data_IF_728132188602
#
_entry.id   IF_728132188602
#
_cell.length_a   1.000
_cell.length_b   1.000
_cell.length_c   1.000
_cell.angle_alpha   90.00
_cell.angle_beta   90.00
_cell.angle_gamma   90.00
#
_symmetry.space_group_name_H-M   'P 1'
#
loop_
_entity.id
_entity.type
_entity.pdbx_description
1 polymer ?
#
# COMPACT_ATOMS: atom_id res chain seq x y z
N UNK A 1 13.78 -2.04 14.03
CA UNK A 1 13.74 -2.21 12.78
C UNK A 1 13.06 -3.66 12.40
N UNK A 2 12.76 -4.01 11.12
CA UNK A 2 11.09 -4.52 11.27
C UNK A 2 12.10 -6.10 10.61
N UNK A 3 13.37 -6.08 10.39
CA UNK A 3 14.08 -7.07 9.36
C UNK A 3 15.18 -7.09 9.84
N UNK A 4 15.95 -7.52 9.88
CA UNK A 4 17.47 -7.68 9.90
C UNK A 4 18.05 -7.63 8.44
N UNK A 5 17.58 -7.79 7.86
CA UNK A 5 18.09 -7.85 6.66
C UNK A 5 17.74 -6.45 5.34
N UNK A 6 16.95 -5.67 6.06
CA UNK A 6 16.14 -4.81 5.45
C UNK A 6 17.39 -3.59 5.19
N UNK A 7 17.26 -2.90 4.06
CA UNK A 7 18.17 -1.82 3.41
C UNK A 7 17.38 -0.96 4.37
N UNK A 8 18.83 0.22 4.03
CA UNK A 8 19.05 1.83 5.18
C UNK A 8 17.22 1.92 4.82
N UNK A 9 17.19 2.58 6.18
CA UNK A 9 16.28 3.57 6.17
C UNK A 9 15.80 4.35 4.88
N UNK A 10 16.98 5.31 4.63
CA UNK A 10 16.66 6.09 4.00
C UNK A 10 16.62 5.79 2.19
N UNK A 11 17.17 4.44 2.03
CA UNK A 11 16.60 3.77 0.41
C UNK A 11 15.51 3.58 0.49
N UNK A 12 14.52 3.04 1.37
CA UNK A 12 12.91 3.39 1.17
C UNK A 12 12.41 4.02 0.85
N UNK A 13 12.92 5.61 1.26
CA UNK A 13 12.03 6.72 0.78
C UNK A 13 12.89 6.79 -0.64
N UNK A 14 14.02 6.73 -0.86
CA UNK A 14 14.37 6.93 -2.12
C UNK A 14 13.34 6.04 -3.50
N UNK A 15 13.38 4.93 -2.71
CA UNK A 15 12.69 3.64 -3.36
C UNK A 15 11.32 3.88 -3.80
N UNK A 16 10.25 4.86 -2.76
CA UNK A 16 9.01 5.41 -2.74
C UNK A 16 9.00 6.73 -3.87
N UNK A 17 10.15 7.54 -3.80
CA UNK A 17 10.42 8.81 -4.45
C UNK A 17 10.69 8.36 -6.23
N UNK A 18 11.53 7.48 -6.11
CA UNK A 18 11.63 6.87 -7.64
C UNK A 18 10.02 6.64 -8.22
N UNK A 19 9.03 5.34 -7.70
CA UNK A 19 8.21 5.30 -8.11
C UNK A 19 6.80 6.34 -8.60
N UNK A 20 7.12 7.41 -7.35
CA UNK A 20 6.22 8.83 -7.91
C UNK A 20 6.78 9.29 -9.40
N UNK A 21 8.19 9.35 -9.39
CA UNK A 21 8.49 9.98 -10.54
C UNK A 21 8.57 9.17 -11.81
N UNK A 22 8.05 8.11 -11.90
CA UNK A 22 7.39 7.39 -13.09
C UNK A 22 6.12 7.66 -13.52
N UNK A 23 6.13 7.83 -14.75
CA UNK A 23 5.36 8.93 -15.71
C UNK A 23 3.93 7.45 -16.07
N UNK A 24 4.14 5.59 -15.47
CA UNK A 24 3.00 4.69 -15.94
C UNK A 24 2.44 4.83 -14.37
N UNK A 25 1.08 4.42 -14.69
CA UNK A 25 0.56 4.33 -13.65
C UNK A 25 0.55 2.43 -12.69
N UNK A 26 1.44 1.78 -13.38
CA UNK A 26 1.92 0.47 -12.91
C UNK A 26 3.28 0.12 -14.16
N UNK A 27 4.83 0.03 -13.10
CA UNK A 27 5.84 0.12 -13.49
C UNK A 27 6.29 -1.12 -13.00
N UNK A 28 7.89 -1.73 -13.97
CA UNK A 28 7.83 -3.07 -14.17
C UNK A 28 9.06 -3.10 -13.09
N UNK A 29 9.54 -3.78 -11.72
CA UNK A 29 10.39 -3.91 -11.16
C UNK A 29 11.58 -3.46 -11.82
N UNK A 30 12.52 -3.90 -13.01
CA UNK A 30 13.42 -4.15 -13.76
C UNK A 30 13.19 -2.37 -13.65
N UNK A 31 12.46 -1.74 -14.23
CA UNK A 31 12.54 -0.45 -14.97
C UNK A 31 12.34 0.20 -13.60
N UNK A 32 12.02 0.06 -12.38
CA UNK A 32 12.11 0.69 -11.03
C UNK A 32 13.44 0.49 -10.51
N UNK A 33 14.46 -0.51 -10.21
CA UNK A 33 15.89 -1.31 -10.13
C UNK A 33 16.82 -0.05 -11.04
N UNK A 34 15.79 -0.11 -12.82
CA UNK A 34 17.43 0.84 -13.12
C UNK A 34 16.98 2.20 -13.19
N UNK A 35 16.13 3.07 -12.47
CA UNK A 35 15.81 4.15 -12.50
C UNK A 35 16.61 4.60 -11.27
N UNK A 36 16.18 3.40 -10.03
CA UNK A 36 17.05 3.42 -8.53
C UNK A 36 18.21 3.56 -9.01
N UNK A 37 19.19 2.81 -9.59
CA UNK A 37 21.16 2.23 -9.70
C UNK A 37 21.18 3.40 -10.55
N UNK A 38 20.45 4.11 -11.12
CA UNK A 38 20.87 5.36 -11.63
C UNK A 38 20.58 6.62 -11.53
N UNK A 39 19.39 6.90 -10.25
CA UNK A 39 20.04 8.41 -9.28
C UNK A 39 20.38 7.96 -8.27
N UNK A 40 21.15 6.69 -7.72
CA UNK A 40 21.15 6.20 -6.72
C UNK A 40 21.97 5.41 -6.06
N UNK A 41 22.58 4.67 -7.26
CA UNK A 41 23.27 3.26 -7.11
C UNK A 41 24.73 3.61 -6.56
N UNK A 42 25.28 4.78 -6.73
CA UNK A 42 26.20 5.32 -6.22
C UNK A 42 26.32 5.27 -4.18
N UNK A 43 25.53 5.86 -3.99
CA UNK A 43 24.71 6.01 -2.43
C UNK A 43 24.37 4.43 -1.71
N UNK A 44 23.80 3.58 -2.68
CA UNK A 44 23.42 2.31 -2.38
C UNK A 44 23.64 1.28 -2.99
N UNK A 45 25.17 1.41 -2.74
CA UNK A 45 25.89 -0.05 -3.78
C UNK A 45 25.47 -1.32 -3.41
N UNK A 46 24.96 -1.77 -2.07
CA UNK A 46 24.08 -2.65 -1.91
C UNK A 46 23.27 -3.17 -1.72
N UNK A 47 22.42 -2.20 -2.03
CA UNK A 47 20.46 -2.07 -1.80
C UNK A 47 20.07 -3.24 -2.81
N UNK A 48 19.88 -3.98 -2.47
CA UNK A 48 18.41 -5.22 -3.59
C UNK A 48 17.10 -4.50 -3.61
N UNK A 49 16.93 -3.66 -4.82
CA UNK A 49 16.11 -3.20 -5.02
C UNK A 49 15.00 -3.89 -5.13
N UNK A 50 14.71 -5.13 -5.73
CA UNK A 50 13.54 -6.18 -6.30
C UNK A 50 13.16 -6.81 -4.34
N UNK A 51 14.27 -7.00 -3.76
CA UNK A 51 13.54 -7.01 -2.42
C UNK A 51 13.20 -6.00 -1.58
N UNK A 52 13.79 -4.84 -1.59
CA UNK A 52 13.47 -3.77 -0.83
C UNK A 52 11.81 -3.35 -1.32
N UNK A 53 11.12 -3.75 -2.57
CA UNK A 53 9.93 -3.43 -3.25
C UNK A 53 9.02 -4.34 -2.68
N UNK A 54 9.71 -5.85 -2.37
CA UNK A 54 8.62 -6.70 -2.12
C UNK A 54 8.50 -6.45 -0.38
N UNK A 55 9.66 -6.05 0.57
CA UNK A 55 9.22 -5.26 1.81
C UNK A 55 8.29 -4.61 1.51
N UNK A 56 8.21 -3.38 0.42
CA UNK A 56 6.96 -2.08 0.78
C UNK A 56 5.54 -3.00 0.61
N UNK A 57 5.67 -4.08 -0.85
CA UNK A 57 4.50 -4.60 -0.64
C UNK A 57 3.88 -5.46 0.02
N UNK A 58 4.82 -6.01 1.48
CA UNK A 58 4.37 -6.84 2.66
C UNK A 58 4.10 -5.49 3.55
N UNK A 59 4.63 -4.46 3.10
CA UNK A 59 3.92 -3.53 4.08
C UNK A 59 2.96 -2.68 3.79
N UNK A 60 2.27 -2.68 2.78
CA UNK A 60 1.49 -2.38 1.70
C UNK A 60 1.33 -0.84 1.17
N UNK A 61 2.75 -0.68 0.92
CA UNK A 61 2.68 0.97 1.03
C UNK A 61 2.91 0.84 -1.25
N UNK A 62 3.50 -0.50 -1.09
CA UNK A 62 3.42 -0.74 -2.56
C UNK A 62 2.32 -2.02 -3.69
N UNK A 63 1.46 -1.65 -4.38
CA UNK A 63 0.60 -2.34 -4.97
C UNK A 63 1.21 -3.42 -5.96
N UNK A 64 1.22 -5.01 -5.95
CA UNK A 64 1.52 -5.63 -7.21
C UNK A 64 0.69 -5.93 -7.86
N UNK A 65 0.45 -5.28 -9.47
CA UNK A 65 -0.99 -5.06 -10.07
C UNK A 65 -0.57 -6.67 -10.69
N UNK A 66 0.42 -7.22 -11.69
CA UNK A 66 0.35 -8.03 -12.27
C UNK A 66 1.77 -8.59 -12.37
N UNK A 67 1.88 -10.09 -12.09
CA UNK A 67 2.91 -11.04 -12.42
C UNK A 67 2.88 -11.41 -14.18
N UNK A 68 4.31 -11.59 -14.44
CA UNK A 68 4.62 -12.21 -15.84
C UNK A 68 5.48 -12.87 -15.68
N UNK A 69 5.93 -13.41 -16.50
CA UNK A 69 6.85 -14.23 -16.78
C UNK A 69 7.98 -13.65 -16.95
N UNK A 70 7.95 -12.20 -17.66
CA UNK A 70 8.73 -10.89 -17.91
C UNK A 70 8.95 -10.18 -16.78
N UNK A 71 8.21 -10.73 -15.64
CA UNK A 71 8.65 -9.52 -14.35
C UNK A 71 7.21 -9.58 -13.44
N UNK A 72 7.64 -8.94 -12.51
CA UNK A 72 5.90 -8.28 -11.51
C UNK A 72 6.04 -6.59 -12.07
N UNK A 73 4.55 -6.39 -12.17
CA UNK A 73 4.67 -5.09 -12.19
C UNK A 73 3.88 -4.42 -10.99
N UNK A 74 4.22 -3.18 -10.62
CA UNK A 74 3.66 -2.63 -9.21
C UNK A 74 3.71 -1.31 -9.34
N UNK A 75 3.00 -0.48 -8.29
CA UNK A 75 2.51 0.82 -8.12
C UNK A 75 2.41 1.05 -6.79
N UNK A 76 2.57 2.81 -6.52
CA UNK A 76 2.29 3.22 -5.51
C UNK A 76 0.48 2.49 -5.01
N UNK A 77 0.52 2.76 -3.66
CA UNK A 77 -1.06 1.96 -2.83
C UNK A 77 -1.60 3.71 -3.35
N UNK A 78 -0.72 4.83 -2.77
CA UNK A 78 -1.47 6.15 -2.73
C UNK A 78 -1.55 6.98 -3.59
N UNK A 79 -1.20 6.80 -4.67
CA UNK A 79 -0.97 7.48 -5.92
C UNK A 79 -2.11 7.78 -6.85
N UNK A 80 -3.84 7.67 -6.22
CA UNK A 80 -4.68 8.20 -6.42
C UNK A 80 -5.29 9.56 -5.67
N UNK A 81 -4.59 10.47 -5.67
CA UNK A 81 -4.68 11.57 -4.93
C UNK A 81 -4.12 12.81 -6.04
N UNK A 82 -3.29 12.22 -6.73
CA UNK A 82 -2.46 13.50 -7.50
C UNK A 82 -2.52 12.93 -9.11
N UNK A 83 -3.77 12.59 -9.62
CA UNK A 83 -4.61 12.83 -10.83
C UNK A 83 -4.67 13.68 -11.55
N UNK A 84 -4.53 13.99 -12.56
CA UNK A 84 -4.43 14.89 -13.87
C UNK A 84 -6.01 14.67 -13.90
N UNK A 85 -6.98 15.38 -13.21
CA UNK A 85 -8.11 15.32 -13.83
C UNK A 85 -8.49 14.91 -15.33
N UNK A 86 -8.13 14.93 -16.38
CA UNK A 86 -7.98 14.83 -17.95
C UNK A 86 -7.79 13.56 -17.99
N UNK A 87 -7.07 12.44 -17.26
CA UNK A 87 -6.32 11.33 -18.04
C UNK A 87 -7.27 9.98 -17.47
N UNK A 88 -8.25 9.96 -17.20
CA UNK A 88 -9.00 8.80 -16.96
C UNK A 88 -10.52 8.74 -16.84
N UNK A 89 -11.52 7.89 -17.99
CA UNK A 89 -12.45 7.79 -17.97
C UNK A 89 -13.30 6.81 -16.74
N UNK A 90 -12.70 6.73 -15.43
CA UNK A 90 -13.76 5.92 -14.33
C UNK A 90 -13.41 7.51 -13.17
N UNK A 91 -14.50 7.43 -12.35
CA UNK A 91 -14.49 8.35 -11.58
C UNK A 91 -13.86 8.41 -10.26
N UNK A 92 -13.19 9.38 -9.89
CA UNK A 92 -12.89 9.66 -8.83
C UNK A 92 -12.91 9.33 -7.84
N UNK A 93 -11.78 8.29 -7.02
CA UNK A 93 -12.37 7.99 -5.86
C UNK A 93 -11.66 8.73 -5.06
N UNK A 94 -13.03 9.20 -4.15
CA UNK A 94 -12.75 10.10 -2.60
C UNK A 94 -12.33 8.97 -1.88
N UNK A 95 -11.27 9.56 -0.77
CA UNK A 95 -11.25 9.32 0.25
C UNK A 95 -12.06 9.62 1.42
N UNK A 96 -13.23 8.93 1.73
CA UNK A 96 -14.14 9.07 2.63
C UNK A 96 -13.91 8.45 3.90
N UNK A 97 -12.84 8.05 4.40
CA UNK A 97 -12.26 7.56 5.81
C UNK A 97 -11.66 7.09 6.24
N UNK A 98 -11.01 7.00 6.67
CA UNK A 98 -9.66 5.49 7.29
C UNK A 98 -10.18 4.48 7.90
N UNK A 99 -9.09 3.58 7.90
CA UNK A 99 -9.54 2.61 8.98
C UNK A 99 -8.17 1.62 9.25
N UNK A 100 -7.96 0.90 10.11
CA UNK A 100 -6.56 0.15 10.57
C UNK A 100 -7.20 -1.34 10.33
N UNK A 101 -6.14 -1.54 9.16
CA UNK A 101 -5.86 -3.18 8.53
C UNK A 101 -5.00 -4.02 9.36
N UNK A 102 -5.30 -5.04 9.69
CA UNK A 102 -4.26 -6.19 10.23
C UNK A 102 -4.02 -7.06 9.31
N UNK A 103 -2.90 -8.00 9.16
CA UNK A 103 -2.63 -9.45 9.08
C UNK A 103 -0.95 -10.02 8.91
N UNK A 104 -0.90 -11.21 8.55
CA UNK A 104 0.10 -11.98 8.75
C UNK A 104 0.37 -11.90 7.25
N UNK A 105 1.87 -11.56 6.58
CA UNK A 105 2.27 -12.04 5.22
C UNK A 105 3.31 -12.56 5.38
N UNK A 106 3.16 -13.82 5.36
CA UNK A 106 4.14 -15.03 4.73
C UNK A 106 5.04 -15.01 3.39
N UNK A 107 4.70 -13.85 2.73
CA UNK A 107 5.00 -13.46 1.22
C UNK A 107 4.48 -12.65 0.71
N UNK A 108 5.09 -11.41 -0.15
CA UNK A 108 4.10 -10.58 -0.69
C UNK A 108 3.22 -10.61 -1.69
N UNK A 109 2.63 -12.14 -1.57
CA UNK A 109 1.27 -12.58 -2.78
C UNK A 109 0.27 -12.64 -1.86
N UNK A 110 0.73 -13.40 -0.68
CA UNK A 110 -0.21 -13.45 0.44
C UNK A 110 -0.46 -13.10 1.78
N UNK A 111 -1.41 -12.83 2.60
CA UNK A 111 -1.81 -12.75 3.68
C UNK A 111 -3.25 -13.35 4.24
N UNK A 112 -2.68 -13.72 6.01
CA UNK A 112 -3.92 -14.27 6.48
C UNK A 112 -3.98 -13.59 7.89
N UNK A 113 -5.24 -14.19 8.38
CA UNK A 113 -5.64 -13.20 9.33
C UNK A 113 -6.11 -11.42 8.92
N UNK A 114 -6.19 -11.03 7.80
CA UNK A 114 -6.30 -9.86 6.83
C UNK A 114 -7.63 -9.62 6.82
N UNK A 115 -7.72 -8.29 7.92
CA UNK A 115 -9.30 -7.82 8.17
C UNK A 115 -8.83 -5.94 8.34
N UNK A 116 -9.88 -5.58 8.26
CA UNK A 116 -10.27 -4.09 8.70
C UNK A 116 -11.34 -3.84 9.88
N UNK A 117 -10.42 -2.71 10.41
CA UNK A 117 -11.39 -2.51 11.82
C UNK A 117 -11.00 -0.80 11.62
N UNK A 118 -12.00 0.20 12.69
CA UNK A 118 -12.07 1.15 13.29
C UNK A 118 -10.94 1.89 13.98
N UNK A 119 -10.40 0.92 14.94
CA UNK A 119 -9.93 1.25 15.80
C UNK A 119 -8.12 0.65 16.30
N UNK A 120 -7.33 1.36 16.07
CA UNK A 120 -5.86 0.83 15.73
C UNK A 120 -5.39 -0.96 16.66
N UNK A 121 -6.74 -0.39 18.29
CA UNK A 121 -6.27 -1.30 19.50
C UNK A 121 -7.31 -2.42 18.91
N UNK A 122 -8.26 -2.37 18.43
CA UNK A 122 -9.05 -3.72 17.93
C UNK A 122 -8.01 -4.53 16.96
N UNK A 123 -7.22 -3.80 15.84
CA UNK A 123 -6.55 -4.23 14.92
C UNK A 123 -5.28 -5.20 15.53
N UNK A 124 -4.67 -4.81 17.10
CA UNK A 124 -3.96 -5.10 17.75
C UNK A 124 -4.29 -6.57 18.32
N UNK A 125 -5.34 -6.17 18.91
CA UNK A 125 -6.06 -7.35 20.02
C UNK A 125 -6.77 -8.63 18.88
N UNK A 126 -6.50 -8.25 17.13
CA UNK A 126 -7.09 -9.39 16.70
C UNK A 126 -5.62 -10.19 16.40
N UNK A 127 -4.75 -9.30 16.04
CA UNK A 127 -3.71 -9.98 15.24
C UNK A 127 -3.08 -10.88 16.59
N UNK A 128 -3.26 -10.15 18.14
CA UNK A 128 -3.07 -11.25 18.77
C UNK A 128 -3.62 -12.48 18.80
N UNK A 129 -5.19 -12.35 18.90
CA UNK A 129 -5.89 -13.73 19.01
C UNK A 129 -5.90 -14.40 18.07
N UNK A 130 -5.76 -14.03 16.98
CA UNK A 130 -5.80 -14.59 15.61
C UNK A 130 -4.50 -14.84 14.55
N UNK A 131 -3.66 -14.04 14.89
CA UNK A 131 -2.32 -14.31 14.28
C UNK A 131 -1.27 -14.56 15.31
N UNK A 132 -1.70 -14.82 16.84
CA UNK A 132 -0.84 -15.54 17.74
C UNK A 132 0.58 -14.45 17.85
N UNK A 133 0.66 -12.76 17.29
CA UNK A 133 1.92 -12.58 17.66
C UNK A 133 0.98 -11.31 19.12
N UNK A 134 2.13 -10.81 19.48
CA UNK A 134 2.15 -10.12 20.47
C UNK A 134 2.24 -8.40 20.14
N UNK A 135 1.22 -7.66 20.15
CA UNK A 135 1.38 -6.39 19.75
C UNK A 135 2.65 -5.37 20.36
N UNK A 136 3.38 -5.82 21.72
CA UNK A 136 4.21 -5.09 21.80
C UNK A 136 5.16 -5.64 21.27
N UNK A 137 5.70 -6.62 20.36
CA UNK A 137 6.89 -6.75 19.45
C UNK A 137 6.44 -5.77 18.32
N UNK A 138 5.74 -5.93 18.02
CA UNK A 138 5.54 -4.88 16.66
C UNK A 138 5.87 -3.38 16.81
N UNK A 139 6.94 -2.82 15.76
CA UNK A 139 7.73 -2.22 15.83
C UNK A 139 7.05 -0.73 15.12
N UNK A 140 7.06 0.60 15.33
CA UNK A 140 6.67 1.49 14.09
C UNK A 140 7.46 1.39 12.83
N UNK A 141 7.22 1.06 11.71
CA UNK A 141 8.06 1.39 10.78
C UNK A 141 8.18 3.01 10.11
N UNK A 142 9.63 3.40 10.65
CA UNK A 142 9.52 5.18 10.81
C UNK A 142 9.42 5.36 9.41
N UNK A 143 9.78 5.03 8.40
CA UNK A 143 9.75 5.26 7.28
C UNK A 143 8.08 5.48 6.04
N UNK A 144 6.89 5.17 7.44
CA UNK A 144 6.08 5.02 6.70
C UNK A 144 5.37 5.35 8.22
N UNK A 145 4.08 6.25 7.82
CA UNK A 145 3.14 6.83 8.62
C UNK A 145 1.86 5.57 9.07
N UNK A 146 1.97 5.95 9.88
CA UNK A 146 0.74 5.11 10.87
C UNK A 146 0.90 3.27 10.13
N UNK A 147 2.25 2.98 10.31
CA UNK A 147 2.46 1.57 9.99
C UNK A 147 3.03 0.82 11.19
N UNK A 148 2.86 -0.41 11.85
CA UNK A 148 3.46 -1.56 12.63
C UNK A 148 4.07 -2.91 12.36
N UNK A 149 4.66 -2.87 12.19
CA UNK A 149 5.68 -4.48 11.54
C UNK A 149 6.40 -4.82 12.63
N UNK A 150 6.34 -6.52 12.39
CA UNK A 150 7.46 -7.21 13.50
C UNK A 150 7.64 -8.26 12.57
N UNK A 151 8.89 -9.01 12.45
CA UNK A 151 9.35 -10.53 11.92
C UNK A 151 8.99 -10.97 12.56
N UNK A 152 8.38 -12.44 12.22
CA UNK A 152 7.81 -13.42 12.78
C UNK A 152 9.19 -14.50 13.11
N UNK A 153 9.18 -15.24 13.63
CA UNK A 153 10.61 -16.49 13.77
C UNK A 153 10.18 -17.61 12.88
N UNK A 154 9.04 -17.19 12.11
CA UNK A 154 8.59 -18.15 11.01
C UNK A 154 9.21 -17.84 9.79
N UNK A 155 9.16 -16.35 9.30
CA UNK A 155 9.92 -15.71 8.35
C UNK A 155 8.73 -14.51 7.68
N UNK A 156 7.71 -15.00 8.61
CA UNK A 156 6.45 -13.96 7.74
C UNK A 156 6.61 -12.83 8.68
N UNK A 157 6.05 -11.86 8.32
CA UNK A 157 5.77 -10.71 8.63
C UNK A 157 4.31 -9.90 9.66
N UNK A 158 4.19 -9.65 10.20
CA UNK A 158 3.38 -9.14 11.20
C UNK A 158 2.78 -7.34 10.58
N UNK A 159 1.84 -7.54 10.35
CA UNK A 159 1.85 -5.04 10.12
C UNK A 159 0.27 -5.50 10.52
N UNK A 160 0.34 -4.09 10.93
CA UNK A 160 -1.08 -3.30 11.42
C UNK A 160 -0.80 -1.72 10.76
N UNK A 161 -1.63 -1.67 9.90
CA UNK A 161 -1.12 0.30 9.02
C UNK A 161 -2.76 0.64 9.10
N UNK A 162 -2.62 1.76 9.40
CA UNK A 162 -3.63 2.98 8.52
C UNK A 162 -3.81 2.99 7.28
N UNK A 163 -5.07 2.58 6.46
CA UNK A 163 -5.34 2.48 5.27
C UNK A 163 -6.73 3.39 5.09
N UNK A 164 -6.79 4.32 3.96
CA UNK A 164 -7.52 5.34 3.42
C UNK A 164 -9.06 4.19 2.53
N UNK A 165 -10.28 4.16 3.36
CA UNK A 165 -11.58 3.78 2.50
C UNK A 165 -12.21 4.99 1.23
N UNK A 166 -12.38 4.55 0.15
CA UNK A 166 -12.20 4.91 -0.70
C UNK A 166 -13.79 4.83 -1.00
N UNK A 167 -14.68 5.87 -1.51
CA UNK A 167 -16.01 5.60 -1.67
C UNK A 167 -15.86 6.20 -3.35
N UNK A 168 -16.78 5.55 -4.03
CA UNK A 168 -16.87 6.25 -5.04
C UNK A 168 -18.04 7.40 -5.30
N UNK A 169 -18.10 8.25 -5.94
CA UNK A 169 -18.56 9.08 -5.92
C UNK A 169 -20.09 8.45 -6.38
N UNK A 170 -21.08 8.74 -5.05
CA UNK A 170 -22.30 8.38 -5.61
C UNK A 170 -23.16 9.55 -6.57
N UNK A 171 -22.83 9.59 -7.73
CA UNK A 171 -23.91 10.41 -8.98
C UNK A 171 -24.97 10.66 -8.71
N UNK A 172 -25.34 11.27 -7.65
CA UNK A 172 -27.24 11.91 -7.13
C UNK A 172 -27.65 12.18 -8.76
N UNK A 173 -28.20 11.75 -9.55
CA UNK A 173 -28.24 11.82 -9.96
C UNK A 173 -29.62 12.89 -9.67
N UNK A 174 -29.77 13.93 -9.96
CA UNK A 174 -30.93 15.17 -10.09
C UNK A 174 -32.07 14.26 -10.96
N UNK A 175 -32.83 13.65 -10.18
CA UNK A 175 -33.98 13.36 -10.89
C UNK A 175 -34.68 14.72 -11.14
N UNK A 176 -34.57 15.16 -12.36
CA UNK A 176 -35.78 16.33 -12.27
C UNK A 176 -37.12 16.25 -11.91
N UNK A 177 -37.41 17.25 -11.31
CA UNK A 177 -38.99 17.60 -11.11
C UNK A 177 -39.27 17.02 -12.69
N UNK A 178 -40.29 16.33 -13.04
CA UNK A 178 -40.63 16.80 -13.96
C UNK A 178 -42.36 16.20 -13.83
N UNK A 179 -43.09 17.74 -13.38
CA UNK A 179 -44.41 17.89 -13.82
C UNK A 179 -45.61 16.97 -13.68
N UNK A 180 -46.20 17.87 -12.02
CA UNK A 180 -47.38 17.47 -12.41
C UNK A 180 -48.14 17.58 -14.13
N UNK A 181 -49.14 16.04 -13.99
CA UNK A 181 -49.97 16.76 -14.86
C UNK A 181 -51.61 15.29 -13.63
N UNK A 182 -51.98 16.50 -12.63
CA UNK A 182 -53.84 15.82 -12.26
C UNK A 182 -54.61 17.12 -13.25
N UNK A 183 -54.81 16.28 -14.45
CA UNK A 183 -55.57 17.05 -15.04
C UNK A 183 -56.93 16.52 -16.13
N UNK A 184 -58.08 15.52 -14.84
CA UNK A 184 -59.75 16.18 -15.68
C UNK A 184 -59.67 14.36 -16.01
#
# INVERSE_FOLDING_TARGET
>A
MFRADAPPEEAYERLRKTLCSLPEEAVSLAQVAEEFDRAYGGLFPDVNVPRAMQDLIVLGEVELCRETESGARVRLRHQWGDYDPDDRPEEPLRAAGTAWRCYVAPDFRRRRTDRLFTTRDAAFDHLRRAGGVDPDELEPVWFLREVWAAGLETGETAVVRREPIYERESVHGDYYETESDFGI
#
